data_IF_714907574207
#
_entry.id   IF_714907574207
#
_cell.length_a   1.000
_cell.length_b   1.000
_cell.length_c   1.000
_cell.angle_alpha   90.00
_cell.angle_beta   90.00
_cell.angle_gamma   90.00
#
_symmetry.space_group_name_H-M   'P 1'
#
loop_
_entity.id
_entity.type
_entity.pdbx_description
1 polymer ?
#
# COMPACT_ATOMS: atom_id res chain seq x y z
N UNK A 1 16.20 12.91 -16.94
CA UNK A 1 16.73 11.56 -16.20
C UNK A 1 18.21 11.54 -16.13
N UNK A 2 18.69 11.65 -14.63
CA UNK A 2 19.88 10.87 -14.93
C UNK A 2 19.79 9.62 -14.21
N UNK A 3 20.54 8.90 -15.08
CA UNK A 3 21.03 7.43 -14.86
C UNK A 3 22.56 7.28 -13.91
N UNK A 4 22.46 6.33 -12.85
CA UNK A 4 23.65 5.88 -11.98
C UNK A 4 23.52 4.67 -12.12
N UNK A 5 24.45 3.60 -12.26
CA UNK A 5 25.09 2.49 -12.61
C UNK A 5 25.32 2.56 -10.80
N UNK A 6 24.81 1.44 -10.74
CA UNK A 6 25.25 0.50 -9.15
C UNK A 6 25.68 -0.71 -9.39
N UNK A 7 26.77 -1.49 -8.98
CA UNK A 7 27.14 -2.55 -8.96
C UNK A 7 26.63 -3.54 -7.36
N UNK A 8 25.91 -4.35 -7.66
CA UNK A 8 24.89 -5.40 -6.65
C UNK A 8 25.79 -6.78 -6.49
N UNK A 9 26.01 -7.78 -5.60
CA UNK A 9 26.12 -8.84 -5.99
C UNK A 9 24.90 -9.64 -6.34
N UNK A 10 24.90 -11.03 -6.83
CA UNK A 10 24.30 -11.89 -7.62
C UNK A 10 22.98 -12.19 -6.76
N UNK A 11 22.77 -12.33 -5.27
CA UNK A 11 22.19 -12.43 -4.79
C UNK A 11 20.92 -11.28 -4.52
N UNK A 12 21.80 -10.37 -4.64
CA UNK A 12 20.69 -8.87 -4.19
C UNK A 12 19.89 -8.72 -5.50
N UNK A 13 20.44 -9.14 -6.31
CA UNK A 13 20.15 -9.10 -7.87
C UNK A 13 18.72 -10.23 -7.96
N UNK A 14 19.05 -11.32 -7.34
CA UNK A 14 17.84 -12.48 -8.00
C UNK A 14 16.83 -12.06 -6.51
N UNK A 15 17.08 -11.11 -5.16
CA UNK A 15 16.21 -10.77 -4.28
C UNK A 15 15.40 -10.01 -5.13
N UNK A 16 15.64 -9.22 -5.80
CA UNK A 16 15.11 -8.02 -6.58
C UNK A 16 14.10 -8.63 -7.80
N UNK A 17 14.76 -9.40 -8.39
CA UNK A 17 13.73 -9.89 -9.37
C UNK A 17 12.92 -10.85 -8.74
N UNK A 18 12.83 -11.63 -7.93
CA UNK A 18 11.75 -12.09 -7.06
C UNK A 18 10.82 -11.37 -6.92
N UNK A 19 10.85 -10.06 -6.78
CA UNK A 19 9.84 -9.46 -5.91
C UNK A 19 9.73 -8.13 -6.80
N UNK A 20 9.92 -8.02 -8.03
CA UNK A 20 9.35 -7.46 -9.10
C UNK A 20 8.29 -7.85 -9.87
N UNK A 21 7.27 -6.88 -10.07
CA UNK A 21 5.90 -6.76 -10.53
C UNK A 21 5.99 -6.87 -12.32
N UNK A 22 5.11 -7.34 -12.78
CA UNK A 22 5.31 -7.07 -14.83
C UNK A 22 5.15 -5.45 -14.74
N UNK A 23 5.93 -5.38 -15.59
CA UNK A 23 5.96 -3.87 -15.77
C UNK A 23 6.56 -2.83 -15.57
N UNK A 24 7.20 -3.34 -13.61
CA UNK A 24 8.11 -2.49 -12.94
C UNK A 24 9.00 -2.38 -13.38
N UNK A 25 10.10 -1.64 -12.97
CA UNK A 25 11.54 -1.39 -13.69
C UNK A 25 12.24 -1.56 -12.11
N UNK A 26 13.74 -2.12 -12.12
CA UNK A 26 14.04 -2.46 -11.16
C UNK A 26 14.37 -1.09 -10.23
N UNK A 27 14.28 0.41 -11.00
CA UNK A 27 14.56 1.50 -10.14
C UNK A 27 13.41 1.41 -9.46
N UNK A 28 12.25 1.12 -9.44
CA UNK A 28 10.80 1.20 -9.42
C UNK A 28 10.89 0.20 -8.16
N UNK A 29 11.51 -0.90 -8.21
CA UNK A 29 11.31 -1.64 -7.43
C UNK A 29 12.17 -1.37 -5.78
N UNK A 30 13.63 -0.98 -6.32
CA UNK A 30 14.06 -0.29 -4.82
C UNK A 30 13.23 1.26 -4.37
N UNK A 31 12.62 2.04 -5.12
CA UNK A 31 11.99 3.36 -4.46
C UNK A 31 10.97 2.27 -3.51
N UNK A 32 9.86 1.52 -4.55
CA UNK A 32 9.28 0.94 -3.54
C UNK A 32 9.47 0.49 -2.51
N UNK A 33 10.66 -0.11 -2.20
CA UNK A 33 11.07 -0.54 -0.82
C UNK A 33 11.54 0.22 0.19
N UNK A 34 12.19 1.22 -0.87
CA UNK A 34 12.73 2.52 0.56
C UNK A 34 11.56 3.09 0.94
N UNK A 35 10.16 3.53 0.23
CA UNK A 35 9.58 3.72 0.86
C UNK A 35 8.92 3.34 1.83
N UNK A 36 9.22 4.63 2.68
CA UNK A 36 9.25 4.27 4.01
C UNK A 36 7.21 3.82 4.42
N UNK A 37 7.18 2.80 4.47
CA UNK A 37 5.34 2.61 4.59
C UNK A 37 5.13 3.73 6.08
N UNK A 38 4.27 4.22 5.42
CA UNK A 38 3.64 4.92 6.81
C UNK A 38 3.15 3.88 7.97
N UNK A 39 3.80 4.75 9.09
CA UNK A 39 3.49 3.56 10.20
C UNK A 39 2.56 3.59 10.65
N UNK A 40 1.61 2.51 11.23
CA UNK A 40 0.22 2.15 11.86
C UNK A 40 0.30 3.68 12.63
N UNK A 41 1.25 3.65 13.48
CA UNK A 41 0.64 4.83 14.54
C UNK A 41 0.78 6.26 13.64
N UNK A 42 1.15 6.33 12.81
CA UNK A 42 1.14 7.83 11.63
C UNK A 42 -0.70 7.88 11.67
N UNK A 43 -1.35 6.92 11.60
CA UNK A 43 -2.75 6.70 11.59
C UNK A 43 -3.43 7.24 12.63
N UNK A 44 -2.59 7.35 14.00
CA UNK A 44 -3.61 7.27 15.24
C UNK A 44 -3.40 8.63 15.11
N UNK A 45 -4.67 8.60 15.90
CA UNK A 45 -5.54 10.30 16.03
C UNK A 45 -5.77 10.77 15.01
N UNK A 46 -5.91 10.26 13.92
CA UNK A 46 -6.01 11.21 12.60
C UNK A 46 -7.71 11.87 12.28
N UNK A 47 -8.50 11.12 13.32
CA UNK A 47 -9.92 11.27 13.58
C UNK A 47 -9.92 12.31 14.35
N UNK A 48 -9.00 13.04 15.28
CA UNK A 48 -9.70 13.31 16.82
C UNK A 48 -10.40 14.79 17.00
N UNK A 49 -10.38 15.21 15.08
CA UNK A 49 -11.37 16.24 15.02
C UNK A 49 -12.87 15.89 14.61
N UNK A 50 -12.76 14.72 14.23
CA UNK A 50 -13.93 14.43 13.97
C UNK A 50 -15.47 14.18 15.13
N UNK A 51 -16.20 14.57 14.95
CA UNK A 51 -16.94 14.26 16.22
C UNK A 51 -18.03 12.68 15.87
N UNK A 52 -18.28 12.53 17.15
CA UNK A 52 -18.19 10.98 17.44
C UNK A 52 -19.78 10.50 16.44
N UNK A 53 -21.02 11.65 16.66
CA UNK A 53 -21.99 11.33 15.85
C UNK A 53 -21.79 10.80 14.22
N UNK A 54 -20.73 11.49 13.71
CA UNK A 54 -20.13 11.71 12.09
C UNK A 54 -19.66 10.51 12.05
N UNK A 55 -18.70 10.41 13.43
CA UNK A 55 -18.06 8.73 12.61
C UNK A 55 -19.04 7.64 12.82
N UNK A 56 -20.47 8.15 13.73
CA UNK A 56 -20.89 6.99 14.31
C UNK A 56 -21.52 6.65 12.44
N UNK A 57 -21.95 7.58 11.94
CA UNK A 57 -23.06 7.97 10.41
C UNK A 57 -22.11 6.99 9.79
N UNK A 58 -20.62 7.37 9.61
CA UNK A 58 -20.09 6.84 8.78
C UNK A 58 -19.87 5.36 8.62
N UNK A 59 -19.69 5.30 9.96
CA UNK A 59 -19.60 3.46 10.60
C UNK A 59 -20.69 2.80 9.79
N UNK A 60 -21.93 3.21 10.37
CA UNK A 60 -23.54 2.75 8.94
C UNK A 60 -22.92 2.50 7.92
N UNK A 61 -23.09 3.60 7.46
CA UNK A 61 -22.87 3.83 5.95
C UNK A 61 -21.34 2.58 5.21
N UNK A 62 -20.31 2.48 6.19
CA UNK A 62 -19.84 1.12 5.66
C UNK A 62 -20.24 -0.10 6.00
N UNK A 63 -21.19 -0.60 7.30
CA UNK A 63 -21.74 -1.45 7.42
C UNK A 63 -22.73 -1.90 6.44
N UNK A 64 -23.21 -0.62 6.11
CA UNK A 64 -24.32 -1.13 4.60
C UNK A 64 -24.00 -1.58 3.59
N UNK A 65 -22.45 -0.71 3.39
CA UNK A 65 -21.76 -1.31 1.83
C UNK A 65 -21.39 -2.66 1.83
N UNK A 66 -20.83 -3.05 3.01
CA UNK A 66 -20.10 -4.20 3.24
C UNK A 66 -21.48 -5.24 2.92
N UNK A 67 -22.76 -4.87 3.64
CA UNK A 67 -23.56 -5.93 3.35
C UNK A 67 -24.21 -6.21 2.58
N UNK A 68 -23.95 -5.11 1.60
CA UNK A 68 -24.60 -5.58 -0.05
C UNK A 68 -23.27 -5.84 -1.03
N UNK A 69 -22.48 -5.87 -0.22
CA UNK A 69 -20.98 -6.04 -1.14
C UNK A 69 -21.29 -8.13 -1.27
N UNK A 70 -21.68 -8.03 -2.86
CA UNK A 70 -21.61 -9.70 -3.10
C UNK A 70 -20.17 -9.76 -4.02
N UNK A 71 -19.46 -11.17 -3.11
CA UNK A 71 -17.89 -11.40 -4.12
C UNK A 71 -18.21 -11.92 -5.66
N UNK A 72 -18.08 -10.53 -6.09
CA UNK A 72 -17.97 -11.60 -7.81
C UNK A 72 -17.50 -13.19 -7.99
N UNK A 73 -18.41 -13.52 -8.39
CA UNK A 73 -18.30 -15.16 -8.67
C UNK A 73 -16.81 -15.31 -9.21
N UNK A 74 -15.78 -15.62 -9.04
CA UNK A 74 -14.56 -16.07 -9.53
C UNK A 74 -14.66 -17.14 -10.54
N UNK A 75 -15.12 -17.24 -11.96
CA UNK A 75 -14.91 -17.91 -12.82
C UNK A 75 -13.47 -18.28 -13.06
#
# INVERSE_FOLDING_TARGET
MGVKTITVSLEAYEALLRIKRPGESFSDVILRLVKKHRGLMDLAGIWHDINDTEIEDFLKEIRRAWKEWKLPAKE
#
